data_IF_355591012284
#
_entry.id   IF_355591012284
#
_cell.length_a   1.000
_cell.length_b   1.000
_cell.length_c   1.000
_cell.angle_alpha   90.00
_cell.angle_beta   90.00
_cell.angle_gamma   90.00
#
_symmetry.space_group_name_H-M   'P 1'
#
loop_
_entity.id
_entity.type
_entity.pdbx_description
1 polymer ?
#
# COMPACT_ATOMS: atom_id res chain seq x y z
N UNK A 1 7.60 4.63 -22.96
CA UNK A 1 6.88 3.85 -22.30
C UNK A 1 7.96 2.74 -21.44
N UNK A 2 7.86 2.40 -20.41
CA UNK A 2 8.95 1.87 -19.80
C UNK A 2 8.83 1.86 -17.93
N UNK A 3 8.98 0.62 -17.40
CA UNK A 3 8.90 0.92 -15.95
C UNK A 3 10.36 1.48 -15.68
N UNK A 4 10.41 1.15 -14.42
CA UNK A 4 11.75 1.33 -14.01
C UNK A 4 11.70 0.73 -12.01
N UNK A 5 12.63 0.57 -11.56
CA UNK A 5 12.86 -0.21 -10.44
C UNK A 5 13.93 0.92 -9.43
N UNK A 6 13.09 1.04 -8.34
CA UNK A 6 14.13 1.35 -7.34
C UNK A 6 14.39 0.89 -5.88
N UNK A 7 15.49 0.82 -5.28
CA UNK A 7 15.86 0.31 -4.40
C UNK A 7 15.94 1.68 -2.79
N UNK A 8 15.34 1.15 -2.52
CA UNK A 8 14.66 2.32 -1.26
C UNK A 8 15.13 1.45 0.04
N UNK A 9 16.17 2.21 0.95
CA UNK A 9 17.19 1.51 2.15
C UNK A 9 15.56 2.30 2.89
N UNK A 10 15.24 1.41 3.93
CA UNK A 10 14.28 1.30 5.04
C UNK A 10 14.55 0.46 6.46
N UNK A 11 15.08 0.70 7.24
CA UNK A 11 15.11 0.47 8.44
C UNK A 11 15.89 -1.01 8.58
N UNK A 12 17.20 -0.60 7.98
CA UNK A 12 17.89 -2.11 7.67
C UNK A 12 17.32 -3.06 6.61
N UNK A 13 16.63 -2.68 5.71
CA UNK A 13 15.80 -3.47 4.52
C UNK A 13 16.26 -2.59 3.49
N UNK A 14 16.18 -3.51 2.32
CA UNK A 14 16.10 -2.95 1.06
C UNK A 14 14.48 -3.19 0.37
N UNK A 15 13.75 -1.84 0.07
CA UNK A 15 12.45 -1.88 -0.74
C UNK A 15 12.79 -1.92 -2.04
N UNK A 16 11.92 -3.16 -2.99
CA UNK A 16 12.13 -3.05 -4.13
C UNK A 16 10.86 -2.38 -4.55
N UNK A 17 11.13 -1.50 -5.62
CA UNK A 17 9.84 -0.54 -6.14
C UNK A 17 9.74 -0.40 -7.39
N UNK A 18 9.02 -1.47 -8.23
CA UNK A 18 8.87 -1.18 -9.58
C UNK A 18 7.46 -0.25 -9.42
N UNK A 19 7.86 0.59 -10.38
CA UNK A 19 6.96 1.89 -10.88
C UNK A 19 6.57 1.35 -12.65
N UNK A 20 5.55 1.58 -12.44
CA UNK A 20 4.79 1.15 -14.59
C UNK A 20 3.44 1.63 -14.58
N UNK A 21 3.34 1.86 -15.62
CA UNK A 21 2.68 2.11 -17.16
C UNK A 21 2.18 0.91 -17.83
N UNK A 22 2.96 -0.39 -18.08
CA UNK A 22 3.13 -1.30 -18.52
C UNK A 22 1.88 -2.92 -17.58
N UNK A 23 0.98 -2.97 -18.86
CA UNK A 23 0.37 -4.17 -17.89
C UNK A 23 1.07 -5.42 -17.74
N UNK A 24 2.19 -5.95 -18.62
CA UNK A 24 2.90 -6.96 -18.81
C UNK A 24 3.93 -7.29 -17.36
N UNK A 25 4.12 -6.03 -16.95
CA UNK A 25 5.50 -5.68 -15.57
C UNK A 25 4.48 -5.99 -14.54
N UNK A 26 3.32 -5.25 -14.62
CA UNK A 26 2.47 -5.17 -13.38
C UNK A 26 1.90 -6.89 -13.24
N UNK A 27 1.80 -7.73 -14.49
CA UNK A 27 1.66 -9.31 -14.15
C UNK A 27 2.94 -10.13 -13.51
N UNK A 28 4.08 -9.54 -14.05
CA UNK A 28 5.16 -10.10 -13.79
C UNK A 28 5.33 -9.62 -11.64
N UNK A 29 5.19 -8.33 -11.42
CA UNK A 29 5.47 -8.19 -10.34
C UNK A 29 4.17 -9.35 -9.23
N UNK A 30 3.31 -9.60 -10.12
CA UNK A 30 1.80 -10.42 -9.04
C UNK A 30 2.31 -11.90 -9.58
N UNK A 31 3.02 -12.39 -10.10
CA UNK A 31 3.47 -13.72 -10.65
C UNK A 31 4.65 -14.05 -9.45
N UNK A 32 5.77 -12.93 -9.10
CA UNK A 32 6.53 -12.81 -8.30
C UNK A 32 6.57 -13.04 -6.52
N UNK A 33 5.11 -12.38 -6.68
CA UNK A 33 4.51 -11.87 -5.10
C UNK A 33 3.82 -13.74 -4.91
N UNK A 34 3.24 -14.11 -6.13
CA UNK A 34 3.05 -15.88 -5.82
C UNK A 34 3.53 -16.68 -5.52
N UNK A 35 4.85 -16.47 -6.39
CA UNK A 35 5.91 -17.41 -6.20
C UNK A 35 6.37 -17.23 -4.84
N UNK A 36 7.07 -16.38 -4.21
CA UNK A 36 7.39 -15.93 -2.55
C UNK A 36 6.06 -16.19 -1.66
N UNK A 37 5.04 -16.80 -1.85
CA UNK A 37 3.89 -17.01 -0.63
C UNK A 37 4.20 -18.52 -1.16
N UNK A 38 4.23 -19.01 -2.00
CA UNK A 38 4.11 -20.40 -2.01
C UNK A 38 5.11 -20.84 -1.98
N UNK A 39 6.52 -20.41 -2.13
CA UNK A 39 7.49 -21.02 -1.81
C UNK A 39 8.16 -20.94 -0.11
N UNK A 40 7.30 -19.94 0.47
CA UNK A 40 7.18 -19.94 1.74
C UNK A 40 6.29 -20.61 2.62
N UNK A 41 5.45 -21.15 2.09
CA UNK A 41 4.12 -22.12 2.68
C UNK A 41 3.12 -21.51 3.25
N UNK A 42 3.42 -19.71 3.05
CA UNK A 42 1.82 -18.89 3.31
C UNK A 42 0.72 -19.14 2.82
N UNK A 43 0.10 -19.51 3.86
CA UNK A 43 -1.49 -19.67 3.05
C UNK A 43 -2.30 -18.30 3.11
N UNK A 44 -1.80 -17.22 3.67
CA UNK A 44 -2.22 -15.89 3.81
C UNK A 44 -1.31 -14.31 3.21
N UNK A 45 -1.71 -13.91 2.79
CA UNK A 45 -1.08 -12.78 2.15
C UNK A 45 -1.52 -11.83 2.91
N UNK A 46 -0.74 -10.39 3.35
CA UNK A 46 -1.02 -8.83 3.65
C UNK A 46 -0.26 -8.22 2.85
N UNK A 47 -1.02 -7.75 2.34
CA UNK A 47 -1.03 -6.58 1.01
C UNK A 47 -1.67 -5.25 1.62
N UNK A 48 -0.64 -4.08 1.60
CA UNK A 48 -0.84 -3.25 1.60
C UNK A 48 -1.14 -2.60 0.05
N UNK A 49 -2.27 -1.66 0.30
CA UNK A 49 -3.19 -0.74 -0.49
C UNK A 49 -3.46 0.89 -0.29
N UNK A 50 -3.02 1.45 -1.49
CA UNK A 50 -3.24 2.84 -1.16
C UNK A 50 -3.33 3.45 -2.87
N UNK A 51 -3.67 4.72 -3.01
CA UNK A 51 -4.40 5.31 -4.14
C UNK A 51 -3.68 6.89 -4.09
N UNK A 52 -2.85 7.18 -4.69
CA UNK A 52 -3.06 8.72 -5.05
C UNK A 52 -4.28 9.58 -6.14
N UNK A 53 -4.57 10.29 -5.78
CA UNK A 53 -5.39 11.46 -6.82
C UNK A 53 -4.88 12.48 -7.34
N UNK A 54 -5.07 12.25 -9.17
CA UNK A 54 -4.84 13.39 -9.57
C UNK A 54 -6.07 14.80 -9.43
N UNK A 55 -5.76 15.54 -8.62
CA UNK A 55 -6.40 17.02 -8.67
C UNK A 55 -7.04 17.31 -9.71
N UNK A 56 -8.63 17.62 -9.89
CA UNK A 56 -9.31 18.18 -10.95
C UNK A 56 -9.33 19.88 -10.66
N UNK A 57 -8.76 20.60 -11.78
CA UNK A 57 -8.69 21.81 -11.91
C UNK A 57 -10.06 22.41 -11.37
N UNK A 58 -11.20 21.90 -11.89
CA UNK A 58 -12.28 22.32 -10.88
C UNK A 58 -12.62 21.44 -9.85
N UNK A 59 -13.03 22.64 -8.60
CA UNK A 59 -12.94 21.83 -7.36
C UNK A 59 -14.30 21.12 -6.95
N UNK A 60 -15.44 21.60 -7.61
CA UNK A 60 -16.50 20.93 -7.74
C UNK A 60 -16.67 19.47 -8.40
N UNK A 61 -15.62 19.07 -9.38
CA UNK A 61 -15.52 17.71 -9.93
C UNK A 61 -14.17 16.88 -8.98
N UNK A 62 -15.00 15.36 -9.19
CA UNK A 62 -14.27 14.16 -8.52
C UNK A 62 -13.04 14.18 -8.94
N UNK A 63 -11.54 14.14 -8.22
CA UNK A 63 -10.42 13.46 -8.32
C UNK A 63 -10.44 12.31 -8.97
N UNK A 64 -9.36 12.34 -10.26
CA UNK A 64 -9.62 11.03 -10.73
C UNK A 64 -8.27 9.70 -10.00
N UNK A 65 -8.37 8.99 -9.83
CA UNK A 65 -7.01 7.84 -9.16
C UNK A 65 -6.04 7.97 -10.49
N UNK A 66 -4.86 8.47 -9.78
CA UNK A 66 -3.51 8.79 -10.61
C UNK A 66 -3.18 7.63 -10.64
N UNK A 67 -2.70 7.09 -9.19
CA UNK A 67 -1.66 5.42 -9.23
C UNK A 67 -2.39 4.58 -8.76
N UNK A 68 -2.70 3.04 -8.67
CA UNK A 68 -2.73 2.44 -7.69
C UNK A 68 -1.65 2.15 -6.76
N UNK A 69 -1.45 1.79 -5.56
CA UNK A 69 0.04 1.23 -4.43
C UNK A 69 -0.24 0.27 -4.03
N UNK A 70 0.51 -1.28 -4.40
CA UNK A 70 0.45 -2.16 -3.81
C UNK A 70 1.83 -2.72 -3.16
N UNK A 71 1.84 -3.04 -1.92
CA UNK A 71 2.97 -3.47 -0.92
C UNK A 71 3.03 -4.64 -0.98
N UNK A 72 3.53 -5.88 -1.07
CA UNK A 72 3.99 -7.13 -0.39
C UNK A 72 5.56 -7.28 -0.02
N UNK A 73 5.64 -7.49 1.69
CA UNK A 73 7.02 -7.72 2.46
C UNK A 73 7.68 -6.15 1.77
N UNK A 74 9.12 -6.90 1.07
CA UNK A 74 9.61 -5.68 0.91
C UNK A 74 9.58 -5.15 -0.53
N UNK A 75 8.75 -5.98 -1.57
CA UNK A 75 8.19 -5.76 -2.88
C UNK A 75 6.99 -4.59 -3.25
N UNK A 76 7.08 -3.37 -3.68
CA UNK A 76 6.32 -2.91 -3.86
C UNK A 76 6.14 -2.11 -5.57
N UNK A 77 4.88 -2.22 -5.79
CA UNK A 77 4.22 -2.06 -7.20
C UNK A 77 3.09 -0.28 -7.69
N UNK A 78 3.52 0.26 -7.92
CA UNK A 78 2.91 1.26 -8.34
C UNK A 78 2.66 1.63 -9.32
N UNK A 79 1.40 1.37 -10.17
CA UNK A 79 0.24 1.59 -11.42
C UNK A 79 0.22 2.84 -12.05
N UNK A 80 0.89 3.64 -12.63
CA UNK A 80 0.31 4.76 -13.42
C UNK A 80 -0.98 4.31 -14.31
N UNK A 81 -2.59 4.47 -12.97
CA UNK A 81 -3.42 4.14 -13.95
C UNK A 81 -4.00 5.48 -14.65
N UNK A 82 -3.93 5.96 -15.17
CA UNK A 82 -3.48 7.38 -15.71
C UNK A 82 -3.00 6.88 -17.60
N UNK A 83 -2.43 6.11 -17.26
CA UNK A 83 -1.15 6.15 -18.44
C UNK A 83 -1.53 4.77 -18.80
N UNK A 84 -2.12 3.48 -17.82
CA UNK A 84 -1.85 2.18 -18.49
C UNK A 84 -3.02 1.94 -19.81
N UNK A 85 -2.38 1.13 -20.34
CA UNK A 85 -3.19 0.62 -21.64
C UNK A 85 -4.10 -0.17 -21.24
N UNK A 86 -4.22 -1.41 -20.63
CA UNK A 86 -5.52 -2.14 -19.84
C UNK A 86 -5.02 -2.31 -19.03
N UNK A 87 -5.91 -2.97 -17.73
CA UNK A 87 -5.79 -3.04 -16.09
C UNK A 87 -5.73 -5.04 -16.59
N UNK A 88 -4.48 -5.35 -16.38
CA UNK A 88 -3.69 -6.98 -16.21
C UNK A 88 -4.75 -7.78 -15.21
N UNK A 89 -4.97 -8.85 -16.42
CA UNK A 89 -6.40 -9.69 -15.45
C UNK A 89 -5.88 -10.14 -13.97
N UNK A 90 -4.32 -10.44 -14.15
CA UNK A 90 -3.29 -10.20 -12.61
C UNK A 90 -3.75 -9.83 -11.83
N UNK A 91 -3.76 -8.24 -12.05
CA UNK A 91 -3.76 -7.38 -10.78
C UNK A 91 -5.44 -7.38 -10.45
N UNK A 92 -6.79 -7.37 -11.24
CA UNK A 92 -8.04 -8.07 -11.05
C UNK A 92 -8.28 -9.02 -9.92
N UNK A 93 -7.79 -10.02 -10.69
CA UNK A 93 -7.73 -11.69 -9.50
C UNK A 93 -6.87 -11.29 -8.66
N UNK A 94 -5.79 -10.82 -7.87
CA UNK A 94 -4.79 -10.32 -6.99
C UNK A 94 -5.81 -9.64 -6.03
N UNK A 95 -6.29 -9.02 -6.27
CA UNK A 95 -7.39 -7.92 -5.75
C UNK A 95 -8.68 -8.44 -5.25
N UNK A 96 -9.14 -9.19 -5.96
CA UNK A 96 -10.05 -9.96 -5.44
C UNK A 96 -9.76 -11.18 -4.79
N UNK A 97 -8.30 -11.54 -4.44
CA UNK A 97 -8.44 -13.24 -4.16
C UNK A 97 -8.61 -12.99 -2.30
N UNK A 98 -9.35 -13.59 -1.79
CA UNK A 98 -9.62 -14.24 -0.46
C UNK A 98 -8.37 -14.15 0.07
N UNK A 99 -7.28 -14.68 -0.31
CA UNK A 99 -6.57 -15.62 0.32
C UNK A 99 -5.33 -14.23 0.64
N UNK A 100 -5.93 -13.09 0.14
CA UNK A 100 -5.14 -11.26 0.05
C UNK A 100 -5.98 -10.78 1.16
N UNK A 101 -4.95 -10.14 2.07
CA UNK A 101 -5.91 -9.15 3.35
C UNK A 101 -5.21 -8.12 2.97
N UNK A 102 -6.30 -7.08 2.19
CA UNK A 102 -5.59 -5.71 1.83
C UNK A 102 -5.34 -4.25 3.12
N UNK A 103 -4.87 -3.63 3.57
CA UNK A 103 -4.59 -3.36 4.62
C UNK A 103 -4.02 -1.39 4.36
N UNK A 104 -4.90 -0.93 4.36
CA UNK A 104 -4.95 0.82 4.67
C UNK A 104 -5.67 1.73 5.21
N UNK A 105 -5.48 2.81 4.62
CA UNK A 105 -6.06 3.58 5.42
C UNK A 105 -7.47 4.48 4.91
N UNK A 106 -8.15 4.56 5.60
CA UNK A 106 -10.00 5.52 4.67
C UNK A 106 -9.78 3.98 3.37
N UNK A 107 -9.86 2.92 3.95
CA UNK A 107 -9.54 1.89 3.16
C UNK A 107 -10.97 1.46 2.14
N UNK A 108 -11.63 1.67 2.75
CA UNK A 108 -13.56 1.51 2.00
C UNK A 108 -13.81 2.69 0.93
N UNK A 109 -13.29 4.09 1.22
CA UNK A 109 -13.59 4.92 0.25
C UNK A 109 -12.29 5.16 -0.96
N UNK A 110 -11.43 4.29 -0.72
CA UNK A 110 -10.26 4.04 -1.68
C UNK A 110 -10.84 2.41 -2.57
N UNK A 111 -11.35 1.54 -2.17
CA UNK A 111 -12.04 0.17 -2.58
C UNK A 111 -13.26 1.11 -3.53
N UNK A 112 -14.17 1.39 -2.84
CA UNK A 112 -15.16 2.05 -3.14
C UNK A 112 -15.09 2.82 -4.35
N UNK A 113 -14.00 3.80 -4.53
CA UNK A 113 -13.64 4.79 -5.90
C UNK A 113 -12.86 3.75 -6.77
N UNK A 114 -12.41 3.13 -6.86
CA UNK A 114 -11.49 1.87 -6.91
C UNK A 114 -12.45 0.90 -7.95
N UNK A 115 -13.33 0.44 -7.64
CA UNK A 115 -14.43 -0.23 -8.54
C UNK A 115 -15.37 0.48 -9.06
N UNK A 116 -15.89 1.48 -8.42
CA UNK A 116 -16.49 3.04 -9.26
C UNK A 116 -15.35 3.36 -10.71
N UNK A 117 -14.06 3.53 -10.52
CA UNK A 117 -13.53 4.32 -11.82
C UNK A 117 -12.78 3.54 -12.27
N UNK A 118 -12.39 2.09 -11.87
CA UNK A 118 -11.23 0.88 -12.72
C UNK A 118 -12.11 -0.36 -12.60
N UNK A 119 -13.39 -0.56 -12.31
CA UNK A 119 -14.07 -2.13 -12.23
C UNK A 119 -13.09 -2.89 -10.81
N UNK A 120 -12.50 -2.34 -10.37
CA UNK A 120 -10.79 -3.41 -9.56
C UNK A 120 -12.03 -3.59 -7.85
N UNK A 121 -11.98 -4.76 -7.55
CA UNK A 121 -13.21 -5.08 -6.15
C UNK A 121 -11.70 -5.16 -5.69
N UNK A 122 -11.69 -5.02 -4.35
CA UNK A 122 -11.04 -6.01 -3.04
C UNK A 122 -11.23 -7.02 -2.50
N UNK A 123 -11.50 -8.16 -2.05
CA UNK A 123 -11.98 -9.40 -1.41
C UNK A 123 -11.89 -9.30 -0.05
N UNK A 124 -10.63 -8.92 0.50
CA UNK A 124 -10.43 -8.49 2.08
C UNK A 124 -9.98 -7.18 1.94
N UNK A 125 -10.17 -6.64 3.11
CA UNK A 125 -9.41 -5.10 3.19
C UNK A 125 -9.80 -4.77 5.09
N UNK A 126 -8.89 -4.24 5.34
CA UNK A 126 -8.48 -4.10 6.99
C UNK A 126 -8.17 -2.51 6.90
N UNK A 127 -9.14 -1.79 7.49
CA UNK A 127 -8.73 -0.07 7.89
C UNK A 127 -7.49 -0.22 9.42
N UNK A 128 -6.87 0.47 8.58
CA UNK A 128 -5.52 0.59 10.01
C UNK A 128 -6.15 1.38 11.32
N UNK A 129 -7.05 2.58 10.65
CA UNK A 129 -7.54 3.40 12.01
C UNK A 129 -8.85 2.54 12.89
N UNK A 130 -9.64 1.64 12.22
CA UNK A 130 -10.45 1.08 12.67
C UNK A 130 -9.52 0.29 13.73
N UNK A 131 -8.59 -0.52 13.13
CA UNK A 131 -7.67 -1.49 14.30
C UNK A 131 -7.15 -0.88 15.16
N UNK A 132 -6.49 0.49 14.97
CA UNK A 132 -5.62 0.90 16.29
C UNK A 132 -6.29 1.13 17.18
N UNK A 133 -8.16 2.09 16.58
CA UNK A 133 -9.03 2.58 17.53
C UNK A 133 -9.63 0.88 18.66
N UNK A 134 -9.27 -0.15 18.03
CA UNK A 134 -10.15 -1.06 18.46
C UNK A 134 -8.81 -1.70 19.69
N UNK A 135 -7.83 -1.37 19.67
CA UNK A 135 -6.58 -1.98 19.98
C UNK A 135 -6.25 -0.58 21.40
N UNK A 136 -6.57 0.27 20.93
CA UNK A 136 -6.28 1.33 22.04
C UNK A 136 -7.03 2.08 22.31
N UNK A 137 -8.37 1.79 22.60
CA UNK A 137 -9.66 2.86 22.78
C UNK A 137 -9.10 4.08 23.93
N UNK A 138 -8.38 3.87 24.64
CA UNK A 138 -8.07 4.85 25.71
C UNK A 138 -7.49 6.06 25.18
N UNK A 139 -6.75 5.34 24.37
CA UNK A 139 -5.31 6.70 23.18
C UNK A 139 -6.09 7.34 22.50
N UNK A 140 -7.20 6.80 21.92
CA UNK A 140 -7.70 7.14 20.08
C UNK A 140 -9.08 8.34 20.48
N UNK A 141 -8.26 9.75 21.35
CA UNK A 141 -9.02 10.56 20.90
C UNK A 141 -8.78 11.12 19.83
N UNK A 142 -10.31 11.11 18.98
CA UNK A 142 -10.24 11.96 17.72
C UNK A 142 -9.39 11.25 16.45
N UNK A 143 -9.45 11.97 15.49
CA UNK A 143 -9.13 11.15 14.11
C UNK A 143 -7.38 11.55 13.51
N UNK A 144 -6.35 11.11 14.40
CA UNK A 144 -5.24 11.04 14.32
C UNK A 144 -4.15 10.89 13.48
N UNK A 145 -3.74 11.84 12.85
CA UNK A 145 -2.98 11.70 11.31
C UNK A 145 -2.19 10.70 11.92
N UNK A 146 -1.76 10.15 10.57
CA UNK A 146 -0.61 9.36 9.90
C UNK A 146 0.63 9.09 10.57
N UNK A 147 1.13 10.37 10.74
CA UNK A 147 2.21 10.57 11.83
C UNK A 147 2.26 10.07 13.09
N UNK A 148 1.02 10.26 13.38
CA UNK A 148 0.50 10.06 15.00
C UNK A 148 0.27 8.60 15.23
N UNK A 149 -0.55 8.10 13.94
CA UNK A 149 -0.77 6.30 14.11
C UNK A 149 0.92 6.17 14.04
N UNK A 150 1.66 6.09 13.39
CA UNK A 150 3.27 5.71 12.71
C UNK A 150 4.11 5.71 14.35
N UNK A 151 3.79 6.97 15.28
CA UNK A 151 4.76 7.25 15.86
C UNK A 151 4.31 6.58 17.20
N UNK A 152 2.91 6.62 17.11
CA UNK A 152 2.44 5.40 18.66
C UNK A 152 2.74 4.13 18.47
N UNK A 153 2.62 3.30 17.34
CA UNK A 153 2.57 1.92 16.64
C UNK A 153 4.04 1.08 16.96
N UNK A 154 5.03 1.94 16.65
CA UNK A 154 6.28 1.58 15.85
C UNK A 154 7.41 2.73 16.13
N UNK A 155 7.17 3.56 17.21
CA UNK A 155 8.39 4.36 18.03
C UNK A 155 9.51 5.45 17.10
N UNK A 156 8.88 5.60 15.92
CA UNK A 156 9.31 6.44 15.01
C UNK A 156 9.73 7.85 15.35
N UNK A 157 10.67 7.57 16.18
CA UNK A 157 10.73 9.31 16.64
C UNK A 157 11.52 10.01 15.83
N UNK A 158 12.31 9.81 14.97
CA UNK A 158 13.40 10.73 14.27
C UNK A 158 13.21 10.79 12.68
N UNK A 159 12.68 10.70 12.12
CA UNK A 159 12.72 10.44 10.44
C UNK A 159 11.95 12.29 10.11
N UNK A 160 12.88 12.77 9.24
CA UNK A 160 12.22 14.07 8.51
C UNK A 160 12.54 14.12 6.85
N UNK A 161 11.44 14.31 6.05
CA UNK A 161 11.57 14.44 4.73
C UNK A 161 12.92 15.08 3.86
N UNK A 162 13.60 15.89 5.00
CA UNK A 162 14.59 17.00 4.74
C UNK A 162 15.86 16.53 4.45
N UNK A 163 16.35 15.44 4.97
CA UNK A 163 17.50 14.72 4.56
C UNK A 163 18.14 14.03 3.51
N UNK A 164 17.86 13.97 2.42
CA UNK A 164 18.39 13.14 1.38
C UNK A 164 18.01 13.96 -0.04
N UNK A 165 19.48 14.69 0.21
CA UNK A 165 19.64 15.47 -0.94
C UNK A 165 19.65 14.78 -2.84
N UNK A 166 19.24 13.83 -2.70
CA UNK A 166 19.44 12.96 -4.38
C UNK A 166 17.76 12.98 -5.01
N UNK A 167 17.01 13.72 -3.77
CA UNK A 167 15.94 13.93 -4.26
C UNK A 167 14.76 15.49 -4.70
N UNK A 168 15.95 16.29 -4.48
CA UNK A 168 15.42 17.54 -5.28
C UNK A 168 15.63 17.79 -6.56
N UNK A 169 15.36 16.95 -7.42
CA UNK A 169 15.48 16.90 -9.21
C UNK A 169 14.25 16.24 -9.55
N UNK A 170 13.23 15.20 -8.39
CA UNK A 170 11.89 14.88 -9.62
C UNK A 170 10.82 14.98 -8.51
N UNK A 171 10.14 16.22 -8.48
CA UNK A 171 9.06 16.35 -8.20
C UNK A 171 7.71 15.56 -8.37
N UNK A 172 7.87 14.48 -9.22
CA UNK A 172 7.07 13.35 -9.05
C UNK A 172 7.24 12.17 -8.14
N UNK A 173 7.90 12.22 -8.20
CA UNK A 173 8.68 10.64 -7.68
C UNK A 173 8.62 11.00 -5.88
N UNK A 174 8.68 12.54 -5.47
CA UNK A 174 8.92 12.92 -4.22
C UNK A 174 7.21 12.49 -3.52
N UNK A 175 6.18 12.66 -4.59
CA UNK A 175 4.39 12.63 -4.17
C UNK A 175 4.42 11.04 -4.03
N UNK A 176 5.20 10.36 -4.98
CA UNK A 176 4.86 8.51 -4.92
C UNK A 176 5.62 8.18 -3.72
N UNK A 177 6.99 8.46 -3.17
CA UNK A 177 7.28 8.72 -1.82
C UNK A 177 6.95 8.55 -0.55
N UNK A 178 6.19 9.85 -0.65
CA UNK A 178 5.30 9.97 0.57
C UNK A 178 4.56 8.72 1.05
N UNK A 179 4.07 8.38 -0.03
CA UNK A 179 2.49 7.52 -0.39
C UNK A 179 2.96 6.10 -0.08
N UNK A 180 4.49 5.51 -0.75
CA UNK A 180 5.07 4.62 -0.15
C UNK A 180 5.15 4.72 0.93
N UNK A 181 5.70 5.93 1.19
CA UNK A 181 6.20 5.99 2.65
C UNK A 181 5.10 5.51 3.97
N UNK A 182 4.31 5.72 3.68
CA UNK A 182 2.57 5.61 4.64
C UNK A 182 1.94 3.64 4.72
N UNK A 183 2.00 3.57 3.39
CA UNK A 183 2.21 1.59 3.08
C UNK A 183 3.22 0.71 3.52
N UNK A 184 4.95 1.51 3.21
CA UNK A 184 5.34 0.98 3.63
C UNK A 184 5.87 0.99 4.94
N UNK A 185 5.57 2.43 5.83
CA UNK A 185 5.43 2.57 7.01
C UNK A 185 5.00 0.81 7.27
N UNK A 186 3.40 0.90 7.15
CA UNK A 186 2.75 -0.27 7.64
C UNK A 186 2.80 -1.50 7.33
N UNK A 187 3.78 -1.75 6.52
CA UNK A 187 4.46 -3.06 6.08
C UNK A 187 5.48 -3.39 6.87
N UNK A 188 6.44 -2.44 6.67
CA UNK A 188 8.38 -2.41 7.09
C UNK A 188 8.34 -2.82 8.56
N UNK A 189 7.33 -2.05 9.10
CA UNK A 189 7.66 -1.68 10.47
C UNK A 189 6.93 -2.80 11.81
N UNK A 190 6.92 -3.94 10.59
CA UNK A 190 6.46 -4.89 11.93
C UNK A 190 4.76 -4.91 12.51
N UNK A 191 4.17 -3.70 12.61
CA UNK A 191 2.74 -3.88 12.50
C UNK A 191 1.99 -5.21 11.91
N UNK A 192 2.20 -5.37 10.23
CA UNK A 192 1.54 -6.11 10.08
C UNK A 192 2.14 -8.01 10.15
N UNK A 193 3.59 -7.60 10.43
CA UNK A 193 4.36 -9.34 10.95
C UNK A 193 4.08 -9.89 12.57
N UNK A 194 3.86 -8.58 13.15
CA UNK A 194 3.13 -8.81 14.47
C UNK A 194 2.14 -9.05 14.56
N UNK A 195 1.14 -8.33 13.89
CA UNK A 195 -0.09 -8.34 13.59
C UNK A 195 -0.20 -10.20 12.38
N UNK A 196 0.65 -10.27 11.82
CA UNK A 196 0.56 -11.72 10.82
C UNK A 196 0.56 -12.76 12.64
N UNK A 197 1.74 -12.99 13.65
CA UNK A 197 1.70 -13.76 14.68
C UNK A 197 0.15 -13.22 15.33
N UNK A 198 0.02 -12.50 15.44
CA UNK A 198 -1.01 -11.75 16.43
C UNK A 198 -2.65 -12.46 16.16
N UNK A 199 -2.77 -11.74 14.68
CA UNK A 199 -3.97 -12.17 13.63
C UNK A 199 -3.84 -13.45 13.52
N UNK A 200 -3.03 -14.33 13.16
CA UNK A 200 -2.87 -15.81 13.15
C UNK A 200 -3.22 -16.50 14.59
N UNK A 201 -3.19 -15.85 15.33
CA UNK A 201 -3.94 -15.91 17.09
C UNK A 201 -5.59 -15.79 16.52
N UNK A 202 -5.69 -14.48 16.30
CA UNK A 202 -7.16 -14.04 16.24
C UNK A 202 -8.06 -14.55 15.25
N UNK A 203 -7.39 -14.84 14.25
CA UNK A 203 -8.40 -15.53 12.68
C UNK A 203 -8.17 -16.81 12.97
N UNK A 204 -7.75 -18.16 14.32
CA UNK A 204 -7.90 -18.94 14.39
C UNK A 204 -9.52 -19.27 14.93
N UNK A 205 -10.06 -18.14 15.48
CA UNK A 205 -11.01 -17.84 16.67
C UNK A 205 -12.19 -17.78 15.88
N UNK A 206 -12.02 -17.13 14.47
CA UNK A 206 -12.95 -16.78 13.76
C UNK A 206 -13.41 -18.06 12.82
#
# INVERSE_FOLDING_TARGET
MGYYTHLVPFNAKIIETTVTDEASVAEIWVLQVRSKFMFNGQKLTIAGLNCKWKSHPIRSMSNKIATLQLCVDTMCLVIQLLHINHMPQSIKTFLSDTDVVFVGIEIEETVFKLQNEYGLSCGRTIDVRSLVKAWFPLSYYGKPGLKVLANRLVGLHKWRPSDDECLNKLGFLTRIRLSLHVLMHMLCTGLVTSFSRKMKGLLKHM
#
